data_IF_829657491011
#
_entry.id   IF_829657491011
#
_cell.length_a   1.000
_cell.length_b   1.000
_cell.length_c   1.000
_cell.angle_alpha   90.00
_cell.angle_beta   90.00
_cell.angle_gamma   90.00
#
_symmetry.space_group_name_H-M   'P 1'
#
loop_
_entity.id
_entity.type
_entity.pdbx_description
1 polymer ?
#
# COMPACT_ATOMS: atom_id res chain seq x y z
N UNK A 1 32.38 -62.81 -9.81
CA UNK A 1 31.34 -63.17 -8.73
C UNK A 1 31.11 -62.33 -7.65
N UNK A 2 29.97 -61.66 -7.43
CA UNK A 2 29.52 -60.93 -6.48
C UNK A 2 30.80 -59.84 -5.46
N UNK A 3 30.16 -58.84 -5.96
CA UNK A 3 30.54 -57.37 -4.74
C UNK A 3 29.30 -57.73 -3.62
N UNK A 4 29.56 -57.29 -2.64
CA UNK A 4 29.38 -57.07 -1.25
C UNK A 4 28.87 -55.82 -0.53
N UNK A 5 27.72 -55.36 -0.67
CA UNK A 5 26.70 -54.49 -0.37
C UNK A 5 26.39 -54.27 1.17
N UNK A 6 27.19 -53.08 1.56
CA UNK A 6 26.83 -52.87 3.02
C UNK A 6 25.58 -52.55 3.22
N UNK A 7 24.65 -52.91 4.23
CA UNK A 7 23.16 -51.96 4.28
C UNK A 7 23.53 -51.68 5.93
N UNK A 8 23.55 -50.16 5.43
CA UNK A 8 23.29 -49.07 6.83
C UNK A 8 22.19 -49.91 7.31
N UNK A 9 21.77 -49.73 8.72
CA UNK A 9 20.59 -49.90 9.55
C UNK A 9 20.10 -48.78 10.17
N UNK A 10 19.23 -48.25 9.42
CA UNK A 10 18.25 -47.23 10.35
C UNK A 10 17.13 -47.34 11.40
N UNK A 11 17.68 -46.62 13.07
CA UNK A 11 16.41 -47.07 13.48
C UNK A 11 15.14 -47.01 13.63
N UNK A 12 13.97 -47.29 14.03
CA UNK A 12 12.60 -47.05 13.93
C UNK A 12 11.95 -46.04 14.66
N UNK A 13 11.62 -44.65 14.30
CA UNK A 13 10.69 -43.74 14.94
C UNK A 13 9.94 -44.40 15.55
N UNK A 14 8.79 -44.28 16.17
CA UNK A 14 7.82 -44.53 17.13
C UNK A 14 6.74 -43.71 17.05
N UNK A 15 5.71 -44.21 16.18
CA UNK A 15 4.25 -43.44 16.12
C UNK A 15 3.26 -43.56 17.48
N UNK A 16 3.30 -42.39 18.09
CA UNK A 16 2.36 -42.48 19.03
C UNK A 16 1.72 -40.81 19.04
N UNK A 17 0.33 -41.09 18.51
CA UNK A 17 -0.76 -39.83 18.02
C UNK A 17 -1.79 -40.20 18.50
N UNK A 18 -2.03 -40.37 20.19
CA UNK A 18 -3.01 -39.89 20.88
C UNK A 18 -3.23 -39.72 22.58
N UNK A 19 -3.24 -38.45 22.86
CA UNK A 19 -3.82 -37.91 23.99
C UNK A 19 -3.57 -36.31 23.44
N UNK A 20 -4.41 -35.86 22.49
CA UNK A 20 -4.99 -34.51 22.98
C UNK A 20 -6.38 -34.46 24.05
N UNK A 21 -6.13 -34.19 25.13
CA UNK A 21 -6.71 -34.01 26.50
C UNK A 21 -7.03 -32.41 26.16
N UNK A 22 -8.69 -32.38 25.94
CA UNK A 22 -9.37 -31.20 25.50
C UNK A 22 -9.35 -30.28 26.73
N UNK A 23 -8.84 -29.35 27.17
CA UNK A 23 -9.43 -27.71 28.37
C UNK A 23 -11.23 -28.18 28.67
N UNK A 24 -11.21 -28.37 29.48
CA UNK A 24 -12.34 -28.05 30.65
C UNK A 24 -12.64 -26.89 30.48
N UNK A 25 -13.38 -26.36 29.57
CA UNK A 25 -14.14 -24.78 29.71
C UNK A 25 -15.28 -25.18 31.06
N UNK A 26 -14.70 -23.95 32.38
CA UNK A 26 -15.77 -24.04 33.26
C UNK A 26 -17.10 -23.32 32.73
N UNK A 27 -18.48 -23.77 33.16
CA UNK A 27 -19.51 -23.25 32.98
C UNK A 27 -19.51 -22.04 33.71
N UNK A 28 -20.55 -20.79 32.69
CA UNK A 28 -20.71 -19.48 33.16
C UNK A 28 -21.17 -19.83 34.22
N UNK A 29 -20.99 -18.88 35.49
CA UNK A 29 -21.89 -18.56 36.64
C UNK A 29 -23.04 -17.41 36.16
N UNK A 30 -23.98 -17.47 36.16
CA UNK A 30 -25.42 -16.87 36.20
C UNK A 30 -25.11 -16.22 37.21
N UNK A 31 -25.04 -15.08 37.41
CA UNK A 31 -25.67 -14.19 38.75
C UNK A 31 -24.89 -12.78 38.47
N UNK A 32 -25.22 -11.77 37.81
CA UNK A 32 -25.27 -10.40 37.78
C UNK A 32 -26.29 -9.48 37.74
N UNK A 33 -26.66 -9.35 39.01
CA UNK A 33 -27.79 -8.43 39.49
C UNK A 33 -27.78 -6.95 38.52
N UNK A 34 -29.08 -6.55 38.00
CA UNK A 34 -29.33 -6.08 37.52
C UNK A 34 -30.13 -4.75 38.35
N UNK A 35 -30.11 -3.50 38.98
CA UNK A 35 -30.61 -2.44 39.61
C UNK A 35 -29.49 -1.23 39.65
N UNK A 36 -29.96 -0.16 38.74
CA UNK A 36 -29.80 1.13 38.93
C UNK A 36 -29.42 1.95 37.70
N UNK A 37 -30.48 2.28 36.59
CA UNK A 37 -30.44 2.74 36.19
C UNK A 37 -31.01 4.46 36.18
N UNK A 38 -31.14 5.60 36.41
CA UNK A 38 -32.12 6.40 36.75
C UNK A 38 -32.71 7.04 35.49
N UNK A 39 -34.14 7.41 35.12
CA UNK A 39 -34.72 8.02 33.64
C UNK A 39 -34.06 8.98 33.08
N UNK A 40 -33.77 9.23 31.82
CA UNK A 40 -33.62 9.75 31.10
C UNK A 40 -34.69 11.66 31.53
N UNK A 41 -34.70 12.22 31.48
CA UNK A 41 -36.00 13.38 31.27
C UNK A 41 -35.43 13.96 29.81
N UNK A 42 -36.65 13.99 29.25
CA UNK A 42 -37.04 14.64 28.12
C UNK A 42 -37.13 16.41 28.17
N UNK A 43 -36.33 16.77 27.09
CA UNK A 43 -36.06 18.21 27.47
C UNK A 43 -36.93 19.10 26.02
N UNK A 44 -37.34 20.12 26.10
CA UNK A 44 -38.50 20.73 25.47
C UNK A 44 -37.51 21.89 24.85
N UNK A 45 -37.48 22.10 23.74
CA UNK A 45 -36.45 23.29 23.01
C UNK A 45 -37.09 24.86 23.85
N UNK A 46 -35.96 25.44 24.03
CA UNK A 46 -36.49 27.21 24.05
C UNK A 46 -35.23 27.60 23.22
N UNK A 47 -35.84 28.87 22.73
CA UNK A 47 -34.66 29.55 21.43
C UNK A 47 -33.75 30.47 22.53
N UNK A 48 -32.92 30.89 20.85
CA UNK A 48 -31.89 32.24 21.53
C UNK A 48 -31.00 32.43 22.36
N UNK A 49 -29.85 32.12 21.42
CA UNK A 49 -29.08 33.64 21.45
C UNK A 49 -27.52 33.48 20.60
N UNK A 50 -27.63 34.31 19.53
CA UNK A 50 -26.51 34.46 18.48
C UNK A 50 -25.02 33.63 20.01
N UNK A 51 -24.23 32.96 19.01
CA UNK A 51 -22.89 32.99 19.11
C UNK A 51 -22.34 32.17 18.18
N UNK A 52 -21.13 33.39 17.09
CA UNK A 52 -20.55 33.01 16.11
C UNK A 52 -19.90 31.50 16.82
N UNK A 53 -19.66 30.69 16.20
CA UNK A 53 -18.63 29.61 16.13
C UNK A 53 -17.84 29.61 15.61
N UNK A 54 -16.62 30.13 16.14
CA UNK A 54 -15.29 30.03 15.31
C UNK A 54 -15.35 28.81 15.79
N UNK A 55 -14.98 28.35 14.04
CA UNK A 55 -14.41 26.73 13.64
C UNK A 55 -13.17 26.46 14.20
N UNK A 56 -13.05 25.74 15.04
CA UNK A 56 -11.32 25.76 15.07
C UNK A 56 -10.74 24.57 14.78
N UNK A 57 -11.08 24.55 13.26
CA UNK A 57 -10.18 23.65 12.58
C UNK A 57 -9.51 24.67 11.39
N UNK A 58 -9.65 25.76 11.25
CA UNK A 58 -8.72 26.51 10.69
C UNK A 58 -7.15 26.54 10.74
N UNK A 59 -6.65 25.12 10.68
CA UNK A 59 -5.45 25.15 11.18
C UNK A 59 -4.45 26.05 9.63
N UNK A 60 -4.66 27.21 10.04
CA UNK A 60 -3.56 28.09 9.28
C UNK A 60 -2.06 27.44 8.99
N UNK A 61 -1.92 26.51 7.39
CA UNK A 61 -0.88 25.67 7.63
C UNK A 61 0.32 27.15 7.21
N UNK A 62 0.82 27.09 8.58
CA UNK A 62 2.06 27.97 8.70
C UNK A 62 3.45 27.43 7.51
N UNK A 63 3.27 28.44 6.05
CA UNK A 63 3.68 28.31 4.76
C UNK A 63 4.95 28.66 5.01
N UNK A 64 6.09 28.87 6.49
CA UNK A 64 7.02 29.37 6.50
C UNK A 64 7.72 28.04 7.71
N UNK A 65 7.62 26.88 7.89
CA UNK A 65 8.35 25.60 8.12
C UNK A 65 8.72 24.83 7.33
N UNK A 66 7.45 24.25 6.03
CA UNK A 66 7.28 23.14 5.71
C UNK A 66 8.75 22.97 4.39
N UNK A 67 9.38 23.84 3.96
CA UNK A 67 9.99 23.84 3.21
C UNK A 67 11.88 24.17 3.34
N UNK A 68 12.30 23.33 4.35
CA UNK A 68 13.80 23.56 4.85
C UNK A 68 14.35 22.02 4.95
N UNK A 69 15.35 22.22 3.92
CA UNK A 69 15.81 20.51 3.97
C UNK A 69 16.44 20.19 5.67
N UNK A 70 16.10 19.48 6.15
CA UNK A 70 16.24 18.68 7.43
C UNK A 70 17.52 18.81 7.79
N UNK A 71 18.58 18.42 6.74
CA UNK A 71 20.02 18.03 6.82
C UNK A 71 21.23 19.32 6.52
N UNK A 72 22.18 19.21 7.25
CA UNK A 72 23.26 20.19 6.90
C UNK A 72 23.79 20.50 5.66
N UNK A 73 23.96 19.31 4.90
CA UNK A 73 24.59 18.81 3.82
C UNK A 73 23.70 19.27 2.71
N UNK A 74 23.47 19.64 1.80
CA UNK A 74 22.26 19.85 1.03
C UNK A 74 23.13 19.23 -0.30
N UNK A 75 21.91 18.28 -0.88
CA UNK A 75 22.61 17.62 -2.29
C UNK A 75 22.21 18.49 -3.36
N UNK A 76 21.17 19.54 -3.40
CA UNK A 76 20.01 20.34 -4.17
C UNK A 76 20.37 21.41 -3.83
N UNK A 77 20.50 22.32 -4.56
CA UNK A 77 19.42 23.64 -4.12
C UNK A 77 18.05 23.73 -3.79
N UNK A 78 17.88 24.45 -2.73
CA UNK A 78 16.60 24.42 -1.93
C UNK A 78 15.18 24.16 -3.38
N UNK A 79 15.58 25.38 -4.12
CA UNK A 79 14.39 25.08 -5.24
C UNK A 79 14.56 24.40 -6.28
N UNK A 80 15.54 23.52 -6.36
CA UNK A 80 15.62 22.21 -7.04
C UNK A 80 14.90 20.87 -5.93
N UNK A 81 15.64 20.91 -4.98
CA UNK A 81 15.24 19.88 -3.66
C UNK A 81 13.40 19.92 -3.55
N UNK A 82 12.95 20.84 -3.89
CA UNK A 82 11.24 21.77 -3.64
C UNK A 82 10.79 20.60 -5.00
N UNK A 83 10.88 20.98 -6.17
CA UNK A 83 10.71 20.56 -7.31
C UNK A 83 10.74 19.26 -7.91
N UNK A 84 12.37 18.38 -7.17
CA UNK A 84 12.08 16.98 -7.74
C UNK A 84 11.43 16.20 -6.11
N UNK A 85 11.38 16.36 -4.95
CA UNK A 85 10.58 15.77 -4.41
C UNK A 85 9.01 16.16 -4.06
N UNK A 86 8.48 16.98 -4.82
CA UNK A 86 7.10 16.85 -5.39
C UNK A 86 6.32 16.22 -6.33
N UNK A 87 7.58 15.63 -7.60
CA UNK A 87 7.06 14.93 -8.58
C UNK A 87 7.77 13.66 -7.73
N UNK A 88 8.43 13.36 -7.11
CA UNK A 88 8.75 11.97 -6.37
C UNK A 88 7.41 12.12 -5.46
N UNK A 89 7.25 12.53 -4.65
CA UNK A 89 5.94 12.67 -3.69
C UNK A 89 4.86 12.25 -4.58
N UNK A 90 4.71 12.45 -5.79
CA UNK A 90 3.51 12.54 -6.64
C UNK A 90 3.03 10.79 -6.48
N UNK A 91 4.43 10.81 -7.47
CA UNK A 91 4.57 9.22 -7.59
C UNK A 91 5.12 8.39 -6.42
N UNK A 92 5.33 8.27 -5.26
CA UNK A 92 5.04 7.63 -4.46
C UNK A 92 3.68 7.76 -4.10
N UNK A 93 2.70 8.33 -3.69
CA UNK A 93 1.29 8.20 -3.33
C UNK A 93 0.50 7.13 -4.50
N UNK A 94 0.98 7.47 -5.51
CA UNK A 94 0.80 6.54 -6.90
C UNK A 94 1.24 5.01 -6.36
N UNK A 95 2.26 4.82 -6.47
CA UNK A 95 3.02 3.74 -6.22
C UNK A 95 2.69 2.91 -5.23
N UNK A 96 2.28 4.05 -4.09
CA UNK A 96 1.90 2.94 -2.65
C UNK A 96 0.02 2.74 -3.19
N UNK A 97 -0.92 3.39 -3.63
CA UNK A 97 -1.89 2.78 -3.94
C UNK A 97 -2.36 2.01 -5.16
N UNK A 98 -1.24 1.96 -5.83
CA UNK A 98 -1.35 0.48 -6.80
C UNK A 98 -0.88 -0.76 -5.72
N UNK A 99 0.17 -0.40 -5.18
CA UNK A 99 0.57 -1.94 -3.97
C UNK A 99 -0.76 -2.56 -3.10
N UNK A 100 -1.77 -1.32 -2.92
CA UNK A 100 -2.70 -1.44 -2.82
C UNK A 100 -3.80 -1.68 -3.24
N UNK A 101 -4.22 -1.52 -4.27
CA UNK A 101 -4.99 -1.96 -5.54
C UNK A 101 -4.84 -3.35 -5.95
N UNK A 102 -3.49 -3.80 -6.40
CA UNK A 102 -3.13 -5.04 -6.82
C UNK A 102 -3.34 -6.10 -5.70
N UNK A 103 -3.07 -5.78 -4.40
CA UNK A 103 -3.56 -6.53 -3.29
C UNK A 103 -5.18 -7.59 -3.17
N UNK A 104 -6.09 -5.79 -3.69
CA UNK A 104 -7.42 -6.23 -3.57
C UNK A 104 -7.51 -6.55 -4.46
N UNK A 105 -7.44 -6.80 -5.79
CA UNK A 105 -7.18 -7.98 -6.98
C UNK A 105 -7.06 -9.29 -6.69
N UNK A 106 -5.71 -9.31 -5.94
CA UNK A 106 -4.87 -10.18 -5.53
C UNK A 106 -6.06 -11.62 -4.27
N UNK A 107 -6.51 -10.97 -3.53
CA UNK A 107 -7.61 -11.46 -2.43
C UNK A 107 -9.13 -11.78 -3.15
N UNK A 108 -9.37 -11.08 -4.53
CA UNK A 108 -10.96 -11.18 -4.91
C UNK A 108 -11.00 -11.50 -6.73
N UNK A 109 -9.80 -11.81 -6.97
CA UNK A 109 -9.92 -12.69 -8.39
C UNK A 109 -10.31 -13.88 -8.56
N UNK A 110 -11.69 -14.11 -9.22
CA UNK A 110 -11.95 -15.51 -9.05
C UNK A 110 -12.03 -15.83 -10.99
N UNK A 111 -12.59 -17.23 -11.35
CA UNK A 111 -13.09 -17.74 -12.26
C UNK A 111 -11.65 -18.45 -13.16
N UNK A 112 -11.56 -19.07 -14.40
CA UNK A 112 -10.92 -19.51 -15.55
C UNK A 112 -9.29 -18.69 -15.24
N UNK A 113 -8.11 -19.45 -14.89
CA UNK A 113 -6.73 -19.12 -14.84
C UNK A 113 -6.58 -18.18 -13.27
N UNK A 114 -7.68 -18.30 -12.67
CA UNK A 114 -7.56 -17.66 -11.07
C UNK A 114 -6.02 -18.00 -10.78
N UNK A 115 -5.37 -19.04 -10.26
CA UNK A 115 -4.10 -19.19 -10.00
C UNK A 115 -3.18 -18.41 -10.32
N UNK A 116 -2.91 -18.49 -12.21
CA UNK A 116 -2.09 -17.56 -12.51
C UNK A 116 -2.20 -16.11 -12.04
N UNK A 117 -3.10 -15.76 -12.65
CA UNK A 117 -3.28 -14.57 -12.03
C UNK A 117 -3.06 -13.91 -10.94
N UNK A 118 -3.50 -14.87 -9.62
CA UNK A 118 -3.13 -14.36 -8.09
C UNK A 118 -1.76 -14.57 -8.08
N UNK A 119 -0.81 -15.40 -8.75
CA UNK A 119 0.52 -15.73 -8.28
C UNK A 119 1.17 -14.47 -8.75
N UNK A 120 0.97 -14.04 -10.12
CA UNK A 120 1.68 -12.97 -10.78
C UNK A 120 1.09 -11.74 -10.25
N UNK A 121 0.20 -11.50 -9.59
CA UNK A 121 -0.11 -10.22 -9.09
C UNK A 121 0.66 -10.17 -8.05
N UNK A 122 1.04 -10.69 -7.17
CA UNK A 122 2.43 -10.85 -5.79
C UNK A 122 3.73 -10.46 -6.40
N UNK A 123 3.89 -10.82 -7.72
CA UNK A 123 5.35 -10.71 -8.39
C UNK A 123 5.43 -9.30 -8.78
N UNK A 124 4.42 -8.32 -9.43
CA UNK A 124 3.97 -7.12 -9.68
C UNK A 124 3.83 -6.37 -7.97
N UNK A 125 3.04 -7.20 -7.16
CA UNK A 125 2.92 -6.28 -5.72
C UNK A 125 4.36 -5.76 -5.31
N UNK A 126 5.31 -7.18 -4.95
CA UNK A 126 6.92 -6.48 -4.99
C UNK A 126 7.79 -5.77 -5.38
N UNK A 127 7.36 -6.24 -6.81
CA UNK A 127 7.99 -4.64 -7.63
C UNK A 127 7.87 -3.42 -7.03
N UNK A 128 6.22 -3.12 -7.14
CA UNK A 128 5.94 -1.99 -6.70
C UNK A 128 5.94 -1.43 -5.34
N UNK A 129 6.29 -2.37 -4.58
CA UNK A 129 6.27 -1.97 -2.90
C UNK A 129 7.95 -1.54 -3.18
N UNK A 130 8.81 -2.10 -3.67
CA UNK A 130 10.13 -1.76 -3.47
C UNK A 130 10.85 -0.47 -4.50
N UNK A 131 9.93 -0.32 -5.13
CA UNK A 131 9.90 0.88 -6.47
C UNK A 131 9.24 2.21 -5.36
N UNK A 132 8.36 1.77 -4.86
CA UNK A 132 7.93 3.04 -3.36
C UNK A 132 8.89 3.12 -2.50
N UNK A 133 9.52 2.54 -1.65
CA UNK A 133 10.40 2.48 -1.00
C UNK A 133 11.89 3.05 -1.31
N UNK A 134 12.19 2.94 -2.10
CA UNK A 134 13.19 3.51 -3.30
C UNK A 134 13.00 5.07 -3.26
N UNK A 135 11.70 5.12 -3.89
CA UNK A 135 11.17 6.80 -4.43
C UNK A 135 11.41 7.56 -2.80
N UNK A 136 10.31 7.05 -1.73
CA UNK A 136 10.24 7.44 -0.49
C UNK A 136 11.98 7.88 0.63
N UNK A 137 12.87 6.45 0.04
CA UNK A 137 14.12 7.30 0.40
C UNK A 137 14.79 7.87 -0.39
N UNK A 138 14.98 8.28 -1.72
CA UNK A 138 15.17 9.25 -2.64
C UNK A 138 14.89 10.69 -1.90
N UNK A 139 13.14 11.06 -1.18
CA UNK A 139 12.83 12.02 -0.71
C UNK A 139 13.58 12.38 0.39
N UNK A 140 13.71 11.53 1.18
CA UNK A 140 14.28 11.54 2.50
C UNK A 140 15.66 11.88 2.31
N UNK A 141 16.63 11.23 1.18
CA UNK A 141 17.51 11.94 0.95
C UNK A 141 18.23 13.25 0.61
N UNK A 142 17.31 13.98 0.25
CA UNK A 142 16.77 15.07 -0.66
C UNK A 142 16.87 16.41 0.63
N UNK A 143 16.42 15.40 2.09
CA UNK A 143 16.01 16.26 3.33
C UNK A 143 14.99 16.53 3.09
N UNK A 144 13.72 16.04 2.90
CA UNK A 144 12.46 16.23 2.69
C UNK A 144 11.69 15.05 3.25
N UNK A 145 10.38 15.21 3.93
CA UNK A 145 9.83 14.23 4.51
C UNK A 145 8.86 13.54 3.63
N UNK A 146 9.25 12.15 2.87
CA UNK A 146 8.23 11.24 2.39
C UNK A 146 6.68 11.14 3.02
N UNK A 147 6.00 11.33 2.30
CA UNK A 147 4.35 11.44 3.26
C UNK A 147 3.71 10.09 2.51
N UNK A 148 3.59 8.49 2.84
CA UNK A 148 2.93 7.70 2.26
C UNK A 148 1.51 7.63 3.55
N UNK A 149 0.86 8.25 4.00
CA UNK A 149 0.09 8.18 5.24
C UNK A 149 -1.12 7.53 3.94
N UNK A 150 -1.96 6.73 4.82
CA UNK A 150 -3.41 6.56 3.92
C UNK A 150 -4.71 7.61 3.58
N UNK A 151 -4.77 8.30 4.09
CA UNK A 151 -5.05 9.72 3.57
C UNK A 151 -4.68 10.42 2.60
N UNK A 152 -3.45 10.47 2.44
CA UNK A 152 -2.13 11.13 1.55
C UNK A 152 -2.45 10.68 0.42
N UNK A 153 -2.29 9.27 0.61
CA UNK A 153 -2.53 8.51 -0.62
C UNK A 153 -3.79 8.90 -1.59
N UNK A 154 -4.68 8.76 0.15
CA UNK A 154 -6.20 8.26 -0.58
C UNK A 154 -6.65 9.97 -1.94
N UNK A 155 -6.24 11.13 -0.99
CA UNK A 155 -6.38 12.25 -1.58
C UNK A 155 -5.35 12.87 -2.22
N UNK A 156 -4.63 11.86 -2.98
CA UNK A 156 -3.48 12.53 -4.13
C UNK A 156 -3.25 11.33 -5.20
N UNK A 157 -3.15 10.20 -5.02
CA UNK A 157 -3.50 8.98 -5.84
C UNK A 157 -4.54 9.55 -7.41
N UNK A 158 -4.13 9.22 -8.19
CA UNK A 158 -4.79 9.47 -9.71
C UNK A 158 -4.64 7.94 -10.12
N UNK A 159 -5.02 7.16 -9.72
CA UNK A 159 -5.65 5.58 -9.57
C UNK A 159 -6.91 5.51 -9.72
N UNK A 160 -7.62 5.13 -10.60
CA UNK A 160 -8.97 4.79 -10.75
C UNK A 160 -9.16 4.17 -9.91
N UNK A 161 -10.40 3.98 -9.33
CA UNK A 161 -10.94 3.08 -7.97
C UNK A 161 -11.29 1.66 -8.40
N UNK A 162 -11.00 0.69 -7.96
CA UNK A 162 -11.03 -0.70 -7.69
C UNK A 162 -12.44 -1.01 -7.65
N UNK A 163 -13.28 -1.80 -8.01
CA UNK A 163 -14.46 -2.31 -7.55
C UNK A 163 -14.23 -3.32 -6.24
N UNK A 164 -15.25 -2.89 -5.89
CA UNK A 164 -15.58 -3.59 -4.24
C UNK A 164 -15.61 -5.09 -4.59
N UNK A 165 -15.82 -6.23 -3.58
CA UNK A 165 -16.33 -7.48 -3.42
C UNK A 165 -15.24 -8.16 -4.82
N UNK A 166 -16.08 -9.32 -5.07
CA UNK A 166 -15.32 -10.40 -5.78
C UNK A 166 -15.58 -9.77 -7.66
N UNK A 167 -14.50 -10.00 -8.47
CA UNK A 167 -13.90 -9.33 -9.57
C UNK A 167 -13.55 -10.81 -10.54
N UNK A 168 -13.94 -10.99 -11.84
CA UNK A 168 -13.73 -11.86 -12.81
C UNK A 168 -12.06 -11.47 -12.88
N UNK A 169 -11.65 -12.84 -13.51
CA UNK A 169 -9.95 -12.67 -14.57
C UNK A 169 -10.43 -11.80 -14.83
N UNK A 170 -11.08 -11.79 -16.05
CA UNK A 170 -11.11 -10.73 -17.34
C UNK A 170 -11.05 -9.36 -16.96
N UNK A 171 -12.00 -9.07 -16.30
CA UNK A 171 -12.16 -7.79 -15.85
C UNK A 171 -10.91 -7.24 -14.60
N UNK A 172 -10.04 -8.51 -13.79
CA UNK A 172 -8.75 -8.20 -13.24
C UNK A 172 -8.00 -7.59 -14.05
N UNK A 173 -8.06 -8.17 -15.04
CA UNK A 173 -6.28 -7.94 -15.73
C UNK A 173 -6.81 -6.59 -16.19
N UNK A 174 -8.39 -6.45 -17.42
CA UNK A 174 -8.46 -4.45 -17.60
C UNK A 174 -7.87 -4.03 -16.64
N UNK A 175 -8.71 -4.02 -15.37
CA UNK A 175 -8.38 -2.70 -14.16
C UNK A 175 -6.84 -2.59 -13.51
N UNK A 176 -6.04 -3.98 -13.87
CA UNK A 176 -5.01 -3.90 -13.00
C UNK A 176 -4.20 -3.46 -14.54
N UNK A 177 -4.37 -3.72 -15.40
CA UNK A 177 -3.52 -2.90 -16.40
C UNK A 177 -3.78 -1.25 -16.88
N UNK A 178 -4.71 -1.11 -16.75
CA UNK A 178 -5.85 0.27 -16.26
C UNK A 178 -4.81 1.40 -15.39
N UNK A 179 -4.76 0.37 -13.52
CA UNK A 179 -4.05 1.14 -12.92
C UNK A 179 -2.55 1.12 -13.11
N UNK A 180 -1.86 -0.08 -14.00
CA UNK A 180 -0.65 0.40 -14.30
C UNK A 180 0.14 0.90 -14.74
N UNK A 181 -0.94 1.12 -16.05
CA UNK A 181 -0.25 2.28 -17.19
C UNK A 181 -0.82 3.85 -16.74
N UNK A 182 -1.62 3.73 -15.78
CA UNK A 182 -2.17 5.50 -15.01
C UNK A 182 -0.58 5.65 -14.10
N UNK A 183 0.00 4.50 -12.91
CA UNK A 183 0.97 4.87 -12.61
C UNK A 183 2.45 4.70 -13.64
N UNK A 184 2.67 3.69 -14.43
CA UNK A 184 3.74 4.30 -15.23
C UNK A 184 3.34 5.70 -15.99
N UNK A 185 2.11 6.00 -16.59
CA UNK A 185 2.15 7.88 -16.95
C UNK A 185 3.01 8.85 -16.47
N UNK A 186 2.47 8.71 -14.72
CA UNK A 186 3.00 9.38 -13.79
C UNK A 186 4.56 9.54 -13.39
N UNK A 187 4.97 8.01 -13.63
CA UNK A 187 6.96 7.96 -14.08
C UNK A 187 7.56 8.53 -14.86
N UNK A 188 6.74 8.13 -16.36
CA UNK A 188 7.21 9.13 -17.63
C UNK A 188 7.21 10.25 -17.12
N UNK A 189 6.02 10.69 -16.87
CA UNK A 189 5.72 12.34 -16.64
C UNK A 189 6.92 12.85 -15.75
N UNK A 190 7.03 12.39 -15.27
CA UNK A 190 8.25 13.06 -13.93
C UNK A 190 9.79 12.82 -14.65
N UNK A 191 9.26 11.91 -15.41
CA UNK A 191 11.40 11.56 -16.15
C UNK A 191 11.59 12.59 -16.64
N UNK A 192 10.47 12.85 -17.91
CA UNK A 192 10.63 13.73 -18.64
C UNK A 192 10.86 15.66 -18.16
N UNK A 193 10.61 15.55 -16.49
CA UNK A 193 10.64 16.65 -15.84
C UNK A 193 12.41 17.13 -15.38
N UNK A 194 12.34 15.75 -14.75
CA UNK A 194 13.67 15.48 -13.90
C UNK A 194 15.03 15.64 -14.35
N UNK A 195 15.41 15.53 -15.61
CA UNK A 195 16.43 15.66 -16.38
C UNK A 195 17.42 17.17 -15.99
N UNK A 196 16.92 17.97 -16.55
CA UNK A 196 17.26 19.21 -15.99
C UNK A 196 17.27 19.59 -14.87
N UNK A 197 16.64 18.99 -13.52
CA UNK A 197 16.30 19.36 -12.45
C UNK A 197 17.72 18.44 -11.29
N UNK A 198 17.33 17.21 -11.65
CA UNK A 198 18.46 16.24 -11.14
C UNK A 198 18.52 14.46 -11.53
N UNK A 199 19.34 14.18 -12.77
CA UNK A 199 19.43 13.51 -12.71
C UNK A 199 19.52 12.18 -12.99
N UNK A 200 19.95 12.15 -11.28
CA UNK A 200 20.27 10.79 -10.13
C UNK A 200 18.59 10.45 -10.05
N UNK A 201 17.88 11.18 -10.14
CA UNK A 201 16.47 10.48 -9.47
C UNK A 201 15.86 10.37 -10.66
N UNK A 202 16.12 10.96 -12.43
CA UNK A 202 15.30 10.60 -13.33
C UNK A 202 15.86 9.31 -13.73
N UNK A 203 17.30 8.58 -13.79
CA UNK A 203 17.86 7.74 -13.73
C UNK A 203 17.04 6.77 -12.54
N UNK A 204 17.07 6.59 -11.94
CA UNK A 204 16.10 6.05 -10.77
C UNK A 204 14.67 5.48 -11.13
N UNK A 205 14.15 6.79 -11.41
CA UNK A 205 12.49 6.65 -12.07
C UNK A 205 12.58 5.36 -13.38
N UNK A 206 13.34 6.18 -14.09
CA UNK A 206 13.85 5.22 -15.72
C UNK A 206 14.17 3.53 -14.88
N UNK A 207 14.84 3.30 -13.97
CA UNK A 207 15.27 2.16 -13.58
C UNK A 207 14.09 1.49 -12.92
N UNK A 208 12.79 2.43 -12.28
CA UNK A 208 11.89 2.05 -12.09
C UNK A 208 10.88 1.20 -12.65
N UNK A 209 10.72 2.51 -13.61
CA UNK A 209 10.03 2.14 -15.03
C UNK A 209 9.88 1.02 -15.94
N UNK A 210 11.09 0.71 -16.19
CA UNK A 210 11.24 -0.39 -16.79
C UNK A 210 10.70 -2.07 -16.73
N UNK A 211 10.96 -2.27 -15.11
CA UNK A 211 10.40 -3.67 -14.93
C UNK A 211 8.40 -3.40 -14.99
N UNK A 212 7.99 -2.52 -14.21
CA UNK A 212 6.60 -2.15 -14.45
C UNK A 212 6.06 -1.91 -15.86
N UNK A 213 6.59 -1.60 -16.60
CA UNK A 213 6.59 -1.47 -18.47
C UNK A 213 6.69 -3.32 -18.62
N UNK A 214 7.44 -3.88 -18.17
CA UNK A 214 7.85 -5.35 -18.82
C UNK A 214 6.18 -6.38 -18.11
N UNK A 215 6.00 -5.72 -16.51
CA UNK A 215 4.84 -6.44 -16.07
C UNK A 215 3.36 -5.86 -17.06
N UNK A 216 3.22 -4.64 -16.66
CA UNK A 216 2.19 -3.91 -17.81
C UNK A 216 2.13 -5.21 -18.80
N UNK A 217 3.09 -5.25 -19.82
CA UNK A 217 3.15 -6.39 -21.23
C UNK A 217 2.83 -7.62 -20.83
N UNK A 218 2.81 -7.81 -19.36
CA UNK A 218 2.45 -9.29 -19.23
C UNK A 218 0.95 -9.85 -19.06
N UNK A 219 0.62 -8.49 -18.29
CA UNK A 219 -0.88 -8.22 -17.43
C UNK A 219 -1.47 -8.28 -18.91
N UNK A 220 -1.56 -7.07 -19.67
CA UNK A 220 -2.37 -6.74 -20.75
C UNK A 220 -2.64 -7.93 -22.20
N UNK A 221 -1.79 -8.69 -22.11
CA UNK A 221 -1.61 -9.57 -22.92
C UNK A 221 -2.26 -10.72 -22.51
N UNK A 222 -3.17 -10.60 -21.86
CA UNK A 222 -4.11 -11.99 -21.18
C UNK A 222 -5.24 -11.18 -21.37
N UNK A 223 -5.63 -9.87 -22.23
CA UNK A 223 -6.97 -9.26 -23.10
C UNK A 223 -7.42 -10.37 -23.86
N UNK A 224 -8.30 -10.30 -24.21
CA UNK A 224 -9.35 -10.79 -25.42
C UNK A 224 -9.18 -9.63 -26.31
#
# INVERSE_FOLDING_TARGET
MSRAVARLLLPPVLRDVTRFTRPQFGEPNTEMFWSNVPPLRIFTWAKSASHTLLNPFTTERNMTTANKPQFQRNILSSVKTEKVTDLLQHNLTNLIDLALLLKQAHWNVFGSNFRSVHVHLDEIIATVRDASDEVAERIATLGMAADGRSRTVADATELGTYPDGFVDVASTVTHVADAMKSAIDGLRNAIDKLGDLDPISEDMLIGISAPLEKHLWMVQAQEE
#
